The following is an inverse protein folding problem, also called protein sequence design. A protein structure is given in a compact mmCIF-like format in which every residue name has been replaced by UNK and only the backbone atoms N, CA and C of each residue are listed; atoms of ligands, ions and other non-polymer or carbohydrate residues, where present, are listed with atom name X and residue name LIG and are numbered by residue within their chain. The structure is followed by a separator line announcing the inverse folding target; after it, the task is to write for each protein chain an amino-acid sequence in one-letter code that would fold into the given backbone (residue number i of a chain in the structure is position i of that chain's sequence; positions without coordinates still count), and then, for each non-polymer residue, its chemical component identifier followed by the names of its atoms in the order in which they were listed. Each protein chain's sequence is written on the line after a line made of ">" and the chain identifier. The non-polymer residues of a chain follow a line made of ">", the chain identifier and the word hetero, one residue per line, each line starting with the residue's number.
data_IF_185452715965
#
_entry.id   IF_185452715965
#
_cell.length_a   1.000
_cell.length_b   1.000
_cell.length_c   1.000
_cell.angle_alpha   90.00
_cell.angle_beta   90.00
_cell.angle_gamma   90.00
#
_symmetry.space_group_name_H-M   'P 1'
#
loop_
_entity.id
_entity.type
_entity.pdbx_description
1 polymer ?
#
# COMPACT_ATOMS: atom_id res chain seq x y z
N UNK A 1 56.25 -17.24 -28.16
CA UNK A 1 56.08 -16.87 -26.50
C UNK A 1 54.69 -16.26 -26.52
N UNK A 2 53.42 -16.83 -26.53
CA UNK A 2 52.31 -16.17 -26.34
C UNK A 2 51.78 -16.27 -24.99
N UNK A 3 51.44 -15.04 -24.35
CA UNK A 3 51.07 -14.72 -23.22
C UNK A 3 49.36 -14.50 -23.35
N UNK A 4 48.86 -15.56 -22.80
CA UNK A 4 47.36 -15.93 -22.77
C UNK A 4 47.21 -14.98 -21.37
N UNK A 5 46.67 -13.47 -20.91
CA UNK A 5 45.97 -12.98 -20.04
C UNK A 5 44.55 -13.21 -19.86
N UNK A 6 44.59 -13.74 -18.53
CA UNK A 6 43.30 -14.70 -17.97
C UNK A 6 42.49 -13.54 -17.01
N UNK A 7 41.85 -12.92 -17.84
CA UNK A 7 40.94 -11.83 -17.19
C UNK A 7 39.55 -12.55 -16.36
N UNK A 8 39.88 -12.29 -15.11
CA UNK A 8 38.92 -12.92 -14.27
C UNK A 8 37.73 -12.07 -14.11
N UNK A 9 36.19 -11.73 -14.54
CA UNK A 9 35.44 -11.47 -14.29
C UNK A 9 34.85 -12.07 -12.75
N UNK A 10 34.82 -10.81 -11.91
CA UNK A 10 34.32 -11.70 -10.49
C UNK A 10 32.82 -10.52 -10.85
N UNK A 11 31.79 -11.57 -11.23
CA UNK A 11 30.36 -11.44 -10.72
C UNK A 11 29.91 -10.85 -9.13
N UNK A 12 30.06 -9.69 -9.00
CA UNK A 12 29.32 -9.15 -7.98
C UNK A 12 27.72 -10.00 -7.80
N UNK A 13 27.32 -10.96 -7.70
CA UNK A 13 26.21 -11.39 -7.04
C UNK A 13 25.57 -9.78 -6.02
N UNK A 14 24.88 -8.86 -6.29
CA UNK A 14 24.14 -8.19 -5.55
C UNK A 14 23.03 -9.26 -5.18
N UNK A 15 22.77 -9.11 -3.36
CA UNK A 15 22.02 -9.99 -2.82
C UNK A 15 20.93 -9.15 -2.81
N UNK A 16 19.92 -9.16 -3.67
CA UNK A 16 18.46 -7.69 -3.60
C UNK A 16 18.25 -8.20 -2.16
N UNK A 17 18.04 -7.90 -0.94
CA UNK A 17 17.69 -7.77 0.43
C UNK A 17 15.86 -7.20 0.19
N UNK A 18 15.49 -8.48 -0.07
CA UNK A 18 13.86 -7.72 -0.62
C UNK A 18 13.51 -6.75 0.65
N UNK A 19 12.71 -5.92 0.32
CA UNK A 19 12.50 -4.71 1.17
C UNK A 19 11.32 -5.04 2.40
N UNK A 20 11.74 -4.48 3.19
CA UNK A 20 11.20 -5.02 4.78
C UNK A 20 9.75 -4.54 4.42
N UNK A 21 8.71 -5.33 5.30
CA UNK A 21 7.28 -5.41 5.32
C UNK A 21 7.08 -3.67 6.43
N UNK A 22 6.37 -3.35 6.13
CA UNK A 22 5.34 -2.17 7.09
C UNK A 22 5.85 -2.17 8.13
N UNK A 23 6.10 -1.73 9.02
CA UNK A 23 5.98 -1.80 10.53
C UNK A 23 4.51 -2.20 11.45
N UNK A 24 4.42 -2.79 12.15
CA UNK A 24 3.21 -2.68 13.20
C UNK A 24 2.50 -1.27 12.92
N UNK A 25 3.36 -0.37 13.64
CA UNK A 25 2.97 1.06 13.99
C UNK A 25 2.45 1.87 12.51
N UNK A 26 2.70 1.29 11.55
CA UNK A 26 2.92 2.07 10.13
C UNK A 26 1.35 1.66 9.91
N UNK A 27 1.11 0.30 9.78
CA UNK A 27 -0.09 -0.99 9.51
C UNK A 27 -1.33 -0.17 10.54
N UNK A 28 -1.13 -0.54 11.42
CA UNK A 28 -2.50 0.09 12.68
C UNK A 28 -2.46 1.90 12.45
N UNK A 29 -1.16 3.09 12.17
CA UNK A 29 -1.88 4.01 11.01
C UNK A 29 -2.65 4.33 10.49
N UNK A 30 -2.40 3.28 9.03
CA UNK A 30 -2.89 2.96 7.88
C UNK A 30 -4.53 2.53 8.20
N UNK A 31 -4.86 1.65 8.87
CA UNK A 31 -6.11 1.27 9.33
C UNK A 31 -7.29 1.98 10.27
N UNK A 32 -6.28 2.83 10.59
CA UNK A 32 -6.63 4.02 11.73
C UNK A 32 -7.16 5.49 10.62
N UNK A 33 -6.38 5.58 9.71
CA UNK A 33 -6.39 6.86 8.78
C UNK A 33 -5.40 8.31 9.38
N UNK A 34 -4.91 7.68 10.60
CA UNK A 34 -3.98 8.82 10.88
C UNK A 34 -3.03 8.47 11.29
N UNK A 35 -2.01 9.02 11.60
CA UNK A 35 -0.60 8.68 13.07
C UNK A 35 -1.22 9.01 13.75
N UNK A 36 -0.92 7.14 14.16
CA UNK A 36 -0.88 7.05 15.98
C UNK A 36 0.91 6.65 16.68
N UNK A 37 1.60 7.10 15.79
CA UNK A 37 2.95 6.88 16.91
C UNK A 37 3.75 7.85 15.49
N UNK A 38 4.79 8.73 16.93
CA UNK A 38 5.25 9.74 16.62
C UNK A 38 6.65 9.81 15.72
N UNK A 39 6.83 8.03 15.53
CA UNK A 39 8.05 7.73 14.57
C UNK A 39 7.59 7.64 13.05
N UNK A 40 5.62 7.46 12.72
CA UNK A 40 5.37 7.42 11.61
C UNK A 40 4.23 9.07 11.10
N UNK A 41 4.98 9.34 9.85
CA UNK A 41 4.81 10.72 9.38
C UNK A 41 3.11 10.31 8.82
N UNK A 42 2.06 11.33 9.22
CA UNK A 42 0.81 10.61 7.53
C UNK A 42 0.78 11.81 7.04
N UNK A 43 0.97 11.83 5.55
CA UNK A 43 0.28 12.92 4.93
C UNK A 43 -0.76 12.43 4.04
N UNK A 44 -1.87 13.21 4.30
CA UNK A 44 -2.99 12.92 3.30
C UNK A 44 -3.03 13.56 2.29
N UNK A 45 -3.29 12.87 1.16
CA UNK A 45 -3.64 12.69 -0.29
C UNK A 45 -4.94 13.88 -0.25
N UNK A 46 -4.61 14.83 -1.46
CA UNK A 46 -5.84 15.73 -1.73
C UNK A 46 -6.85 14.68 -2.84
N UNK A 47 -7.87 14.06 -1.83
CA UNK A 47 -9.19 13.43 -2.87
C UNK A 47 -10.24 14.84 -3.50
N UNK A 48 -9.74 16.02 -3.31
CA UNK A 48 -10.95 16.80 -4.32
C UNK A 48 -10.83 17.00 -5.71
N UNK A 49 -9.54 16.51 -6.38
CA UNK A 49 -9.74 16.24 -7.55
C UNK A 49 -9.81 14.98 -8.04
N UNK A 50 -10.81 14.32 -7.83
CA UNK A 50 -10.86 12.71 -8.30
C UNK A 50 -11.03 13.01 -9.64
N UNK A 51 -10.01 11.91 -11.04
CA UNK A 51 -10.78 12.20 -12.01
C UNK A 51 -10.82 10.80 -12.40
N UNK A 52 -11.30 10.60 -13.85
CA UNK A 52 -11.24 9.08 -14.40
C UNK A 52 -10.70 9.26 -15.57
N UNK A 53 -10.15 8.02 -16.27
CA UNK A 53 -9.61 8.44 -17.16
C UNK A 53 -9.85 6.77 -17.94
N UNK A 54 -10.76 6.47 -19.18
CA UNK A 54 -11.11 5.06 -19.94
C UNK A 54 -9.26 4.83 -20.70
N UNK A 55 -9.08 3.55 -20.67
CA UNK A 55 -7.73 2.91 -21.57
C UNK A 55 -6.02 3.39 -20.93
N UNK A 56 -6.31 3.60 -19.72
CA UNK A 56 -5.17 4.14 -18.89
C UNK A 56 -3.93 3.67 -19.41
N UNK A 57 -3.78 2.58 -18.99
CA UNK A 57 -3.12 1.23 -19.02
C UNK A 57 -2.79 0.22 -19.28
N UNK A 58 -2.64 -0.31 -20.38
CA UNK A 58 -3.05 -2.04 -19.75
C UNK A 58 -4.48 -2.61 -20.46
N UNK A 59 -5.06 -1.58 -20.99
CA UNK A 59 -6.60 -2.02 -21.33
C UNK A 59 -7.57 -1.60 -19.88
N UNK A 60 -6.77 -1.27 -18.75
CA UNK A 60 -7.13 -0.82 -17.49
C UNK A 60 -8.28 0.64 -17.60
N UNK A 61 -9.39 1.03 -16.97
CA UNK A 61 -9.99 1.89 -16.55
C UNK A 61 -9.54 2.57 -15.30
N UNK A 62 -8.71 3.86 -14.65
CA UNK A 62 -8.22 4.34 -13.75
C UNK A 62 -9.97 5.54 -13.35
N UNK A 63 -10.80 4.41 -12.79
CA UNK A 63 -12.31 5.00 -12.00
C UNK A 63 -12.15 5.88 -11.21
N UNK A 64 -10.73 5.81 -10.29
CA UNK A 64 -10.35 6.41 -9.13
C UNK A 64 -8.59 7.07 -9.64
N UNK A 65 -8.94 8.56 -9.71
CA UNK A 65 -7.40 9.29 -9.51
C UNK A 65 -6.78 10.37 -9.18
N UNK A 66 -5.47 10.29 -8.48
CA UNK A 66 -5.11 11.39 -7.29
C UNK A 66 -3.44 12.20 -8.32
N UNK A 67 -3.82 13.25 -8.86
CA UNK A 67 -2.63 13.59 -9.34
C UNK A 67 -1.60 14.08 -7.82
N UNK A 68 -0.46 13.68 -7.66
CA UNK A 68 0.45 13.21 -6.53
C UNK A 68 1.63 13.80 -7.56
N UNK A 69 1.94 15.22 -7.35
CA UNK A 69 3.36 15.82 -8.06
C UNK A 69 3.58 14.96 -9.58
N UNK A 70 4.30 14.42 -10.05
CA UNK A 70 4.44 13.45 -11.51
C UNK A 70 3.84 12.80 -11.15
N UNK A 71 4.11 11.57 -10.12
CA UNK A 71 3.70 10.17 -9.63
C UNK A 71 1.81 9.98 -9.84
N UNK A 72 0.97 9.93 -10.70
CA UNK A 72 -0.71 9.58 -9.92
C UNK A 72 -0.52 8.68 -9.95
N UNK A 73 -1.42 8.56 -8.59
CA UNK A 73 -1.68 7.58 -7.39
C UNK A 73 -3.50 7.07 -8.13
N UNK A 74 -3.82 5.78 -7.73
CA UNK A 74 -5.55 5.60 -7.71
C UNK A 74 -5.92 4.28 -7.94
N UNK A 75 -6.72 3.83 -8.46
CA UNK A 75 -7.68 2.51 -8.65
C UNK A 75 -7.84 2.47 -10.23
N UNK A 76 -7.85 1.20 -10.32
CA UNK A 76 -8.10 0.74 -11.66
C UNK A 76 -8.61 -0.54 -11.64
N UNK A 77 -9.99 -0.45 -12.86
CA UNK A 77 -10.41 -2.15 -13.43
C UNK A 77 -10.28 -2.06 -14.77
N UNK A 78 -10.16 -3.71 -15.08
CA UNK A 78 -10.64 -3.85 -16.30
C UNK A 78 -11.06 -5.08 -16.12
N UNK A 79 -12.77 -5.08 -16.23
CA UNK A 79 -13.58 -6.11 -16.28
C UNK A 79 -13.45 -7.27 -14.68
N UNK A 80 -13.29 -7.77 -13.76
CA UNK A 80 -13.47 -8.36 -13.07
C UNK A 80 -11.92 -8.03 -12.15
N UNK A 81 -10.84 -7.91 -12.87
CA UNK A 81 -9.68 -7.40 -12.15
C UNK A 81 -9.34 -6.01 -11.60
N UNK A 82 -8.64 -5.96 -10.64
CA UNK A 82 -8.70 -4.88 -9.50
C UNK A 82 -7.60 -4.17 -9.13
N UNK A 83 -7.15 -2.99 -9.37
CA UNK A 83 -5.48 -2.72 -8.93
C UNK A 83 -5.47 -1.64 -8.59
N UNK A 84 -4.68 -1.58 -7.85
CA UNK A 84 -4.06 -0.20 -7.21
C UNK A 84 -2.80 0.36 -8.24
N UNK A 85 -2.66 1.78 -8.34
CA UNK A 85 -1.92 1.68 -9.50
C UNK A 85 -0.61 2.85 -8.83
N UNK A 86 0.26 3.00 -9.02
CA UNK A 86 1.76 4.19 -8.87
C UNK A 86 1.86 4.65 -10.06
N UNK A 87 2.08 6.15 -10.32
CA UNK A 87 2.77 6.00 -11.83
C UNK A 87 2.03 5.14 -13.07
N UNK A 88 2.26 4.60 -13.62
CA UNK A 88 2.13 3.78 -14.73
C UNK A 88 2.41 2.13 -14.69
N UNK A 89 2.58 1.54 -13.38
CA UNK A 89 2.66 0.87 -12.87
C UNK A 89 1.41 0.20 -11.52
N UNK A 90 0.68 -0.99 -12.65
CA UNK A 90 -0.69 -1.82 -12.00
C UNK A 90 0.22 -2.98 -10.91
N UNK A 91 -0.77 -2.98 -9.87
CA UNK A 91 -0.68 -3.77 -8.44
C UNK A 91 -2.02 -4.44 -7.91
N UNK A 92 -2.01 -5.74 -8.58
CA UNK A 92 -3.49 -6.32 -8.26
C UNK A 92 -3.70 -6.33 -7.29
N UNK A 93 -4.70 -6.56 -6.83
CA UNK A 93 -5.49 -6.64 -5.42
C UNK A 93 -5.61 -7.79 -4.82
N UNK A 94 -5.52 -9.01 -6.14
CA UNK A 94 -5.89 -10.36 -5.55
C UNK A 94 -4.53 -10.64 -5.83
N UNK A 95 -3.10 -10.29 -5.51
CA UNK A 95 -2.15 -10.33 -5.07
C UNK A 95 -1.80 -9.67 -3.90
N UNK A 96 -1.98 -8.98 -3.60
CA UNK A 96 -1.76 -8.27 -2.22
C UNK A 96 -1.37 -9.20 -1.00
N UNK A 97 0.20 -8.99 -0.68
CA UNK A 97 0.36 -10.13 0.44
C UNK A 97 -0.18 -9.35 1.64
N UNK A 98 -0.73 -10.41 2.07
CA UNK A 98 -1.29 -10.42 3.78
C UNK A 98 -0.40 -10.20 4.62
N UNK A 99 -0.35 -9.63 5.92
CA UNK A 99 0.56 -9.01 6.60
C UNK A 99 0.30 -9.62 7.95
N UNK A 100 1.51 -10.39 9.06
CA UNK A 100 1.12 -11.39 9.37
C UNK A 100 0.94 -10.20 10.44
N UNK A 101 -0.13 -10.89 11.51
CA UNK A 101 -0.73 -10.70 13.06
C UNK A 101 -1.65 -9.50 12.29
N UNK A 102 -2.48 -9.50 10.98
CA UNK A 102 -4.00 -8.61 10.97
C UNK A 102 -4.65 -10.10 10.10
N UNK A 103 -5.93 -9.65 9.93
CA UNK A 103 -6.75 -10.51 9.52
C UNK A 103 -6.39 -10.44 7.70
N UNK A 104 -6.59 -11.76 6.95
CA UNK A 104 -5.71 -11.99 5.57
C UNK A 104 -7.12 -11.56 4.34
N UNK A 105 -8.00 -11.28 4.44
CA UNK A 105 -9.75 -10.98 3.76
C UNK A 105 -9.97 -9.95 4.00
N UNK A 106 -8.92 -9.14 3.56
CA UNK A 106 -9.73 -7.14 3.12
C UNK A 106 -11.03 -7.44 2.55
N UNK A 107 -12.08 -6.31 3.06
CA UNK A 107 -13.36 -6.32 1.78
C UNK A 107 -13.21 -5.92 0.22
N UNK A 108 -14.23 -5.27 -0.06
CA UNK A 108 -13.98 -5.22 -1.18
C UNK A 108 -13.60 -3.62 -0.99
N UNK A 109 -12.61 -2.95 -1.89
CA UNK A 109 -12.14 -1.54 -1.86
C UNK A 109 -13.19 -0.88 -2.53
N UNK A 110 -14.01 0.12 -2.24
CA UNK A 110 -14.43 1.35 -2.87
C UNK A 110 -13.67 2.48 -3.08
N UNK A 111 -13.25 2.77 -4.07
CA UNK A 111 -12.26 4.04 -3.79
C UNK A 111 -12.92 5.47 -3.83
N UNK A 112 -13.99 5.09 -3.39
CA UNK A 112 -14.79 7.05 -3.35
C UNK A 112 -14.61 6.93 -1.75
N UNK A 113 -15.35 5.49 -0.87
CA UNK A 113 -15.07 5.65 0.31
C UNK A 113 -14.09 5.62 0.96
N UNK A 114 -12.67 5.31 0.16
CA UNK A 114 -11.50 4.91 0.57
C UNK A 114 -10.70 6.07 1.45
N UNK A 115 -10.05 6.27 2.65
CA UNK A 115 -9.06 7.24 2.58
C UNK A 115 -6.82 7.07 1.86
N UNK A 116 -6.96 8.36 1.69
CA UNK A 116 -5.72 8.34 1.17
C UNK A 116 -4.73 9.06 1.34
N UNK A 117 -3.71 8.85 1.48
CA UNK A 117 -2.21 8.81 2.29
C UNK A 117 -1.27 8.43 1.67
N UNK A 118 0.04 9.16 2.25
CA UNK A 118 0.87 8.74 2.33
C UNK A 118 1.25 8.15 3.97
N UNK A 119 2.48 7.37 4.03
CA UNK A 119 2.64 7.14 5.38
C UNK A 119 4.00 6.72 5.26
N UNK A 120 5.05 8.08 6.10
CA UNK A 120 6.65 7.70 5.86
C UNK A 120 6.59 6.84 7.29
N UNK A 121 7.54 6.13 7.38
CA UNK A 121 8.55 5.64 8.97
C UNK A 121 9.89 5.51 8.23
N UNK A 122 11.01 5.17 9.41
CA UNK A 122 11.87 4.69 9.36
C UNK A 122 12.67 3.76 8.31
N UNK A 123 11.97 3.45 7.64
CA UNK A 123 12.28 2.31 6.65
C UNK A 123 11.73 1.92 5.59
N UNK A 124 10.81 3.03 5.11
CA UNK A 124 10.32 3.50 3.78
C UNK A 124 8.68 4.16 3.70
N UNK A 125 9.22 4.50 2.60
CA UNK A 125 6.96 5.56 2.49
C UNK A 125 6.19 4.75 2.00
N UNK A 126 4.84 4.81 2.37
CA UNK A 126 3.79 3.85 1.64
C UNK A 126 2.76 4.65 1.00
N UNK A 127 2.48 4.26 0.50
CA UNK A 127 0.87 4.67 -0.11
C UNK A 127 0.23 3.95 0.61
N UNK A 128 -0.88 4.51 1.48
CA UNK A 128 -1.84 4.39 2.68
C UNK A 128 -3.04 4.06 1.96
N UNK A 129 -3.97 2.71 1.77
CA UNK A 129 -5.12 3.14 1.21
C UNK A 129 -6.47 2.69 2.62
N UNK A 130 -7.05 3.30 3.42
CA UNK A 130 -7.68 2.89 4.43
C UNK A 130 -9.42 3.19 4.24
N UNK A 131 -9.89 1.96 4.36
CA UNK A 131 -11.46 1.83 3.94
C UNK A 131 -11.95 1.10 4.94
N UNK A 132 -13.67 1.44 5.11
CA UNK A 132 -14.35 0.06 6.28
C UNK A 132 -14.85 -1.03 5.88
N UNK A 133 -14.43 -1.51 7.00
CA UNK A 133 -14.78 -3.01 6.61
C UNK A 133 -16.40 -3.03 6.57
N UNK A 134 -16.44 -3.95 5.09
CA UNK A 134 -18.08 -4.08 4.96
C UNK A 134 -18.81 -3.27 4.40
N UNK A 135 -19.95 -3.50 3.44
CA UNK A 135 -21.22 -2.78 2.57
C UNK A 135 -21.77 -1.73 3.58
N UNK A 136 -21.73 -0.72 3.14
CA UNK A 136 -22.81 0.52 3.48
C UNK A 136 -24.38 -0.44 3.83
N UNK A 137 -24.45 0.27 5.62
CA UNK A 137 -25.06 -0.01 6.96
C UNK A 137 -25.01 -1.21 7.48
N UNK A 138 -23.95 -1.81 8.18
CA UNK A 138 -23.97 -2.19 8.79
C UNK A 138 -23.45 -1.33 9.85
N UNK A 139 -24.33 -1.40 11.09
CA UNK A 139 -24.19 -1.02 12.68
C UNK A 139 -23.36 -1.89 13.40
N UNK A 140 -22.86 -0.82 14.62
CA UNK A 140 -21.99 -1.73 15.85
C UNK A 140 -20.41 -1.91 15.64
N UNK A 141 -20.09 -3.12 16.00
CA UNK A 141 -18.68 -3.57 16.03
C UNK A 141 -17.97 -3.52 14.98
N UNK A 142 -18.71 -3.45 13.55
CA UNK A 142 -18.44 -3.60 12.44
C UNK A 142 -17.46 -2.24 11.36
N UNK A 143 -18.41 -1.45 12.17
CA UNK A 143 -17.62 -0.12 11.98
C UNK A 143 -16.20 0.48 12.49
N UNK A 144 -15.80 -0.85 13.42
CA UNK A 144 -14.78 -0.62 13.78
C UNK A 144 -13.62 -1.71 13.01
N UNK A 145 -14.24 -2.02 12.52
CA UNK A 145 -13.13 -2.49 11.69
C UNK A 145 -12.78 -2.61 10.35
N UNK A 146 -11.21 -2.20 10.01
CA UNK A 146 -11.34 -1.25 9.11
C UNK A 146 -10.31 -2.26 8.11
N UNK A 147 -10.16 -2.28 6.99
CA UNK A 147 -8.82 -2.83 5.63
C UNK A 147 -8.54 -1.84 5.28
N UNK A 148 -7.17 -2.34 5.29
CA UNK A 148 -6.06 -1.25 4.28
C UNK A 148 -5.31 -2.22 3.17
N UNK A 149 -5.00 -1.32 2.34
CA UNK A 149 -3.72 -1.30 1.38
C UNK A 149 -2.73 -0.72 1.63
N UNK A 150 -1.05 -1.60 1.61
CA UNK A 150 -0.36 -0.68 1.85
C UNK A 150 1.15 -0.77 0.64
N UNK A 151 0.74 0.28 -0.23
CA UNK A 151 1.81 -0.10 -1.38
C UNK A 151 2.88 0.66 -1.14
N UNK A 152 3.83 -0.22 -1.37
CA UNK A 152 5.51 0.39 -1.13
C UNK A 152 5.82 1.39 -2.34
N UNK A 153 6.21 2.57 -1.92
CA UNK A 153 6.66 3.88 -2.44
C UNK A 153 7.87 3.90 -2.59
N UNK A 154 8.88 2.93 -2.64
CA UNK A 154 10.30 2.79 -2.89
C UNK A 154 11.05 4.07 -3.41
N UNK A 155 12.28 4.27 -3.08
CA UNK A 155 13.27 5.23 -3.73
C UNK A 155 14.20 5.29 -4.68
N UNK A 156 13.87 4.10 -5.39
CA UNK A 156 14.80 3.43 -6.27
C UNK A 156 14.53 2.49 -6.86
N UNK A 157 15.00 1.73 -7.99
CA UNK A 157 14.07 0.64 -9.28
C UNK A 157 14.02 -0.67 -8.66
N UNK A 158 13.35 -0.57 -7.29
CA UNK A 158 12.70 -2.48 -6.92
C UNK A 158 11.51 -2.95 -7.24
N UNK A 159 11.50 -3.94 -6.81
CA UNK A 159 9.41 -4.29 -6.77
C UNK A 159 9.07 -3.92 -6.03
N UNK A 160 8.09 -2.92 -6.12
CA UNK A 160 7.42 -2.59 -4.84
C UNK A 160 6.64 -3.63 -4.78
N UNK A 161 6.03 -3.47 -3.46
CA UNK A 161 5.30 -4.45 -2.94
C UNK A 161 3.61 -4.16 -2.79
N UNK A 162 2.16 -4.64 -2.69
CA UNK A 162 1.48 -4.26 -2.24
C UNK A 162 1.13 -5.17 -0.77
N UNK A 163 0.61 -4.53 0.25
CA UNK A 163 0.09 -5.27 1.07
C UNK A 163 -0.84 -4.99 1.38
N UNK A 164 -1.91 -6.05 2.05
CA UNK A 164 -3.12 -6.12 2.41
C UNK A 164 -2.98 -6.49 4.22
N UNK A 165 -3.93 -5.53 5.21
CA UNK A 165 -4.24 -5.97 6.24
C UNK A 165 -5.80 -5.26 6.86
N UNK A 166 -6.29 -6.36 7.62
CA UNK A 166 -7.29 -5.96 8.24
C UNK A 166 -7.88 -6.09 9.70
N UNK A 167 -8.13 -5.18 10.26
CA UNK A 167 -8.36 -5.53 11.89
C UNK A 167 -9.26 -4.81 12.34
N UNK A 168 -9.52 -5.15 13.90
CA UNK A 168 -10.34 -4.17 14.90
C UNK A 168 -9.54 -3.02 15.79
N UNK A 169 -9.93 -1.86 15.56
CA UNK A 169 -9.04 -0.46 15.61
C UNK A 169 -8.96 -0.23 17.17
N UNK A 170 -9.99 -0.24 18.11
CA UNK A 170 -10.30 -0.99 19.51
C UNK A 170 -9.11 -1.88 20.16
N UNK A 171 -9.21 -3.11 19.29
CA UNK A 171 -8.60 -4.16 19.74
C UNK A 171 -6.54 -3.90 19.71
N UNK A 172 -6.66 -3.35 18.28
CA UNK A 172 -5.26 -2.83 18.22
C UNK A 172 -4.74 -1.56 18.91
N UNK A 173 -5.69 -0.78 19.36
CA UNK A 173 -5.18 0.37 20.01
C UNK A 173 -5.10 -0.33 21.46
N UNK A 174 -5.99 -1.06 22.26
CA UNK A 174 -5.93 -1.76 23.53
C UNK A 174 -4.24 -2.17 23.99
N UNK A 175 -4.07 -2.88 22.72
CA UNK A 175 -2.57 -3.84 22.99
C UNK A 175 -1.52 -2.74 22.61
N UNK A 176 -1.39 -1.22 22.41
CA UNK A 176 -0.50 -0.58 22.31
C UNK A 176 0.26 0.32 23.65
N UNK A 177 -1.02 0.15 24.74
CA UNK A 177 -1.16 0.77 26.09
C UNK A 177 -0.04 0.21 27.05
N UNK A 178 -0.16 -1.55 27.02
CA UNK A 178 0.20 -2.23 27.69
C UNK A 178 2.29 -2.54 27.64
N UNK A 179 2.81 -1.73 26.86
CA UNK A 179 4.01 -2.04 26.31
C UNK A 179 4.21 -0.73 27.46
N UNK A 180 4.11 -0.84 28.61
CA UNK A 180 4.78 0.31 29.48
C UNK A 180 6.29 -0.39 30.08
#
# INVERSE_FOLDING_TARGET
>A
MKQFCILILLSAAALEVPAKAPSKAAVVSCLSAQSLSTSIKWNPLPTEEITSEDDYVGGFNAVYYIKWGSAPIGYAERGPVKAVFYSKQLFPIAGALPLTGFDTRPTELDPFAAEWATLAEQNGTYLCISFPYGDLGQSGSFQKNRSAYLLELGNKKGTHVLYSATGNLDALRTNQGQKK
#
